data_IF_825931834475
#
_entry.id   IF_825931834475
#
_cell.length_a   1.000
_cell.length_b   1.000
_cell.length_c   1.000
_cell.angle_alpha   90.00
_cell.angle_beta   90.00
_cell.angle_gamma   90.00
#
_symmetry.space_group_name_H-M   'P 1'
#
loop_
_entity.id
_entity.type
_entity.pdbx_description
1 polymer ?
2 non-polymer ?
3 water ?
#
# COMPACT_ATOMS: atom_id res chain seq x y z
N UNK A 6 -16.33 -1.70 25.53
CA UNK A 6 -14.99 -1.32 25.97
C UNK A 6 -13.95 -2.35 25.55
N UNK A 7 -12.77 -1.85 25.20
CA UNK A 7 -11.68 -2.75 24.89
C UNK A 7 -11.07 -3.30 26.17
N UNK A 8 -10.60 -4.54 26.09
CA UNK A 8 -9.84 -5.11 27.20
C UNK A 8 -8.45 -4.47 27.24
N UNK A 9 -7.69 -4.85 28.27
CA UNK A 9 -6.34 -4.29 28.40
C UNK A 9 -5.42 -4.89 27.33
N UNK A 10 -5.59 -6.18 27.02
CA UNK A 10 -4.82 -6.77 25.93
C UNK A 10 -5.14 -6.07 24.63
N UNK A 11 -6.40 -5.66 24.43
CA UNK A 11 -6.79 -4.99 23.21
C UNK A 11 -6.25 -3.57 23.14
N UNK A 12 -6.41 -2.80 24.22
CA UNK A 12 -5.85 -1.44 24.25
C UNK A 12 -4.34 -1.47 24.07
N UNK A 13 -3.68 -2.47 24.63
CA UNK A 13 -2.24 -2.56 24.49
C UNK A 13 -1.85 -2.91 23.06
N UNK A 14 -2.63 -3.80 22.44
CA UNK A 14 -2.41 -4.19 21.05
C UNK A 14 -2.48 -2.97 20.14
N UNK A 15 -3.50 -2.13 20.35
CA UNK A 15 -3.64 -0.92 19.56
C UNK A 15 -2.48 0.03 19.81
N UNK A 16 -2.06 0.19 21.09
CA UNK A 16 -0.99 1.14 21.37
C UNK A 16 0.31 0.70 20.72
N UNK A 17 0.61 -0.61 20.73
CA UNK A 17 1.81 -1.13 20.08
C UNK A 17 1.76 -0.92 18.56
N UNK A 18 0.64 -1.26 17.93
CA UNK A 18 0.48 -0.95 16.51
C UNK A 18 0.64 0.55 16.22
N UNK A 19 -0.05 1.39 17.00
CA UNK A 19 -0.05 2.83 16.78
C UNK A 19 1.36 3.40 16.92
N UNK A 20 2.10 2.90 17.90
CA UNK A 20 3.46 3.34 18.13
C UNK A 20 4.38 2.93 17.00
N UNK A 21 4.28 1.69 16.55
CA UNK A 21 5.04 1.25 15.40
C UNK A 21 4.74 2.13 14.17
N UNK A 22 3.46 2.45 13.96
CA UNK A 22 3.06 3.29 12.82
C UNK A 22 3.69 4.68 12.93
N UNK A 23 3.65 5.28 14.13
CA UNK A 23 4.24 6.58 14.36
C UNK A 23 5.75 6.55 14.14
N UNK A 24 6.41 5.45 14.47
CA UNK A 24 7.86 5.46 14.38
C UNK A 24 8.35 5.19 12.96
N UNK A 25 7.54 4.53 12.12
CA UNK A 25 8.09 4.05 10.87
C UNK A 25 7.37 4.59 9.64
N UNK A 26 6.41 5.48 9.79
CA UNK A 26 5.67 6.02 8.66
C UNK A 26 6.02 7.51 8.57
N UNK A 27 6.87 7.85 7.60
CA UNK A 27 7.25 9.24 7.31
C UNK A 27 6.16 9.87 6.47
N UNK A 28 5.16 10.47 7.15
CA UNK A 28 3.96 10.97 6.48
C UNK A 28 4.24 12.19 5.63
N UNK A 29 5.28 12.94 5.93
CA UNK A 29 5.66 14.07 5.09
C UNK A 29 6.72 13.71 4.07
N UNK A 30 7.18 12.45 4.03
CA UNK A 30 8.11 11.99 3.01
C UNK A 30 9.39 12.83 3.01
N UNK A 31 9.74 13.35 4.17
CA UNK A 31 10.92 14.20 4.27
C UNK A 31 12.22 13.46 3.97
N UNK A 32 12.26 12.14 4.10
CA UNK A 32 13.51 11.39 3.88
C UNK A 32 13.53 10.66 2.54
N UNK A 33 12.55 10.89 1.68
CA UNK A 33 12.57 10.38 0.32
C UNK A 33 13.28 11.43 -0.54
N UNK A 34 14.56 11.20 -0.84
CA UNK A 34 15.38 12.14 -1.58
C UNK A 34 16.28 11.39 -2.56
N UNK A 35 16.83 12.13 -3.53
CA UNK A 35 17.77 11.59 -4.52
C UNK A 35 17.15 10.45 -5.31
N UNK A 36 15.89 10.62 -5.68
CA UNK A 36 15.19 9.60 -6.45
C UNK A 36 15.21 9.96 -7.92
N UNK A 37 15.05 8.94 -8.76
CA UNK A 37 15.06 9.15 -10.20
C UNK A 37 13.78 9.86 -10.65
N UNK A 38 13.87 10.51 -11.80
CA UNK A 38 12.78 11.26 -12.40
C UNK A 38 12.79 10.98 -13.90
N UNK A 39 11.64 11.10 -14.55
CA UNK A 39 11.62 10.92 -16.01
C UNK A 39 12.55 11.93 -16.70
N UNK A 40 13.36 11.43 -17.64
CA UNK A 40 14.28 12.27 -18.41
C UNK A 40 13.70 13.56 -18.96
N UNK A 41 14.57 14.56 -19.16
CA UNK A 41 14.14 15.91 -19.57
C UNK A 41 13.61 15.93 -21.01
N UNK A 61 4.27 -9.08 -28.74
CA UNK A 61 3.39 -10.13 -28.23
C UNK A 61 3.08 -9.93 -26.75
N UNK A 62 4.09 -10.20 -25.93
CA UNK A 62 4.06 -9.77 -24.53
C UNK A 62 3.95 -8.25 -24.43
N UNK A 63 4.41 -7.53 -25.46
CA UNK A 63 4.45 -6.06 -25.40
C UNK A 63 3.05 -5.45 -25.43
N UNK A 64 2.10 -6.09 -26.12
CA UNK A 64 0.74 -5.56 -26.10
C UNK A 64 0.15 -5.62 -24.70
N UNK A 65 0.39 -6.73 -23.99
CA UNK A 65 -0.06 -6.81 -22.61
C UNK A 65 0.66 -5.81 -21.73
N UNK A 66 1.97 -5.61 -21.94
CA UNK A 66 2.68 -4.61 -21.12
C UNK A 66 2.11 -3.23 -21.39
N UNK A 67 1.68 -2.95 -22.61
CA UNK A 67 1.03 -1.67 -22.91
C UNK A 67 -0.26 -1.53 -22.13
N UNK A 68 -1.09 -2.59 -22.13
CA UNK A 68 -2.30 -2.58 -21.31
C UNK A 68 -1.98 -2.33 -19.84
N UNK A 69 -0.94 -2.99 -19.34
CA UNK A 69 -0.54 -2.85 -17.94
C UNK A 69 -0.15 -1.42 -17.60
N UNK A 70 0.56 -0.74 -18.50
CA UNK A 70 1.12 0.55 -18.13
C UNK A 70 0.14 1.71 -18.28
N UNK A 71 -0.67 1.73 -19.34
CA UNK A 71 -1.52 2.89 -19.61
C UNK A 71 -2.77 2.93 -18.73
N UNK A 72 -2.85 2.13 -17.67
CA UNK A 72 -4.04 2.05 -16.83
C UNK A 72 -3.97 2.89 -15.56
N UNK A 73 -2.79 3.49 -15.26
CA UNK A 73 -2.58 4.31 -14.07
C UNK A 73 -1.73 5.53 -14.45
N UNK A 74 -2.33 6.46 -15.18
CA UNK A 74 -1.60 7.65 -15.60
C UNK A 74 -1.64 8.69 -14.48
N UNK A 75 -0.47 9.14 -14.06
CA UNK A 75 -0.37 10.21 -13.09
C UNK A 75 0.58 11.28 -13.62
N UNK A 76 0.15 12.53 -13.47
CA UNK A 76 1.12 13.59 -13.51
C UNK A 76 1.77 13.71 -12.14
N UNK A 77 2.95 14.33 -12.15
CA UNK A 77 3.77 14.42 -10.96
C UNK A 77 4.02 15.89 -10.67
N UNK A 78 3.94 16.28 -9.40
CA UNK A 78 4.27 17.63 -9.01
C UNK A 78 5.31 17.57 -7.90
N UNK A 79 6.28 18.49 -7.93
CA UNK A 79 7.38 18.51 -6.99
C UNK A 79 7.61 19.94 -6.51
N UNK A 80 7.14 20.25 -5.30
CA UNK A 80 7.29 21.59 -4.74
C UNK A 80 8.62 21.68 -4.02
N UNK A 81 9.34 22.77 -4.26
CA UNK A 81 10.62 22.98 -3.62
C UNK A 81 10.43 23.81 -2.37
N UNK A 82 11.36 23.62 -1.42
CA UNK A 82 11.38 24.41 -0.19
C UNK A 82 11.40 25.91 -0.46
N UNK A 83 11.96 26.33 -1.60
CA UNK A 83 12.02 27.75 -1.93
C UNK A 83 10.73 28.28 -2.54
N UNK A 84 9.75 27.43 -2.79
CA UNK A 84 8.50 27.87 -3.40
C UNK A 84 8.37 27.54 -4.88
N UNK A 85 9.44 27.05 -5.50
CA UNK A 85 9.38 26.66 -6.90
C UNK A 85 8.61 25.36 -7.06
N UNK A 86 8.06 25.17 -8.27
CA UNK A 86 7.25 24.00 -8.58
C UNK A 86 7.75 23.36 -9.87
N UNK A 87 8.00 22.07 -9.84
CA UNK A 87 8.19 21.29 -11.06
C UNK A 87 6.94 20.47 -11.32
N UNK A 88 6.59 20.31 -12.58
CA UNK A 88 5.38 19.59 -12.95
C UNK A 88 5.72 18.71 -14.15
N UNK A 89 5.32 17.45 -14.08
CA UNK A 89 5.57 16.48 -15.13
C UNK A 89 4.23 15.96 -15.63
N UNK A 90 3.99 16.07 -16.93
CA UNK A 90 2.86 15.45 -17.58
C UNK A 90 3.35 14.27 -18.40
N UNK A 91 2.70 13.12 -18.29
CA UNK A 91 3.20 11.90 -18.93
C UNK A 91 2.93 11.89 -20.42
N UNK A 92 3.59 11.02 -21.16
CA UNK A 92 3.36 10.95 -22.61
C UNK A 92 2.22 10.00 -22.96
N UNK A 93 1.68 10.18 -24.16
CA UNK A 93 0.79 9.18 -24.72
C UNK A 93 1.59 7.97 -25.22
N UNK A 94 0.95 6.80 -25.17
CA UNK A 94 1.52 5.61 -25.78
C UNK A 94 1.53 5.82 -27.28
N UNK A 95 2.73 5.95 -27.85
CA UNK A 95 2.87 6.26 -29.27
C UNK A 95 3.79 5.23 -29.91
N UNK A 98 8.85 3.17 -26.29
CA UNK A 98 9.28 2.94 -24.91
C UNK A 98 8.95 4.12 -23.99
N UNK A 99 8.25 5.13 -24.53
CA UNK A 99 7.74 6.22 -23.69
C UNK A 99 6.84 5.71 -22.57
N UNK A 100 6.33 4.48 -22.70
CA UNK A 100 5.51 3.87 -21.66
C UNK A 100 6.30 3.64 -20.37
N UNK A 101 7.63 3.53 -20.47
CA UNK A 101 8.46 3.14 -19.33
C UNK A 101 9.06 4.32 -18.57
N UNK A 102 8.72 5.56 -18.94
CA UNK A 102 9.47 6.71 -18.47
C UNK A 102 9.28 6.96 -16.97
N UNK A 103 8.19 6.49 -16.37
CA UNK A 103 7.96 6.68 -14.96
C UNK A 103 8.43 5.53 -14.08
N UNK A 104 8.83 4.39 -14.66
CA UNK A 104 9.14 3.20 -13.86
C UNK A 104 10.31 3.37 -12.91
N UNK A 105 11.47 3.92 -13.29
CA UNK A 105 12.55 4.08 -12.29
C UNK A 105 12.12 4.90 -11.08
N UNK A 106 11.37 5.98 -11.29
CA UNK A 106 10.87 6.77 -10.18
C UNK A 106 9.92 5.97 -9.29
N UNK A 107 8.93 5.31 -9.90
CA UNK A 107 8.00 4.48 -9.14
C UNK A 107 8.74 3.40 -8.37
N UNK A 108 9.82 2.85 -8.94
CA UNK A 108 10.62 1.87 -8.21
C UNK A 108 11.30 2.50 -6.99
N UNK A 109 11.83 3.71 -7.12
CA UNK A 109 12.42 4.36 -5.97
C UNK A 109 11.36 4.65 -4.89
N UNK A 110 10.18 5.11 -5.29
CA UNK A 110 9.11 5.41 -4.32
C UNK A 110 8.65 4.14 -3.62
N UNK A 111 8.44 3.08 -4.40
CA UNK A 111 8.10 1.77 -3.85
C UNK A 111 9.13 1.31 -2.86
N UNK A 112 10.41 1.41 -3.23
CA UNK A 112 11.48 0.94 -2.34
C UNK A 112 11.45 1.71 -1.02
N UNK A 113 11.30 3.05 -1.10
CA UNK A 113 11.19 3.86 0.12
C UNK A 113 10.03 3.39 0.98
N UNK A 114 8.85 3.21 0.37
CA UNK A 114 7.69 2.72 1.12
C UNK A 114 7.95 1.35 1.74
N UNK A 115 8.47 0.41 0.95
CA UNK A 115 8.71 -0.93 1.43
C UNK A 115 9.63 -0.92 2.65
N UNK A 116 10.67 -0.08 2.62
CA UNK A 116 11.53 0.07 3.80
C UNK A 116 10.71 0.51 4.99
N UNK A 117 9.80 1.48 4.80
CA UNK A 117 8.96 1.87 5.91
C UNK A 117 8.15 0.71 6.45
N UNK A 118 7.66 -0.14 5.54
CA UNK A 118 6.81 -1.27 5.89
C UNK A 118 7.61 -2.29 6.70
N UNK A 119 8.83 -2.58 6.23
CA UNK A 119 9.68 -3.55 6.91
C UNK A 119 10.02 -3.06 8.31
N UNK A 120 10.35 -1.77 8.45
CA UNK A 120 10.61 -1.23 9.79
C UNK A 120 9.38 -1.39 10.68
N UNK A 121 8.20 -1.09 10.13
CA UNK A 121 6.95 -1.24 10.86
C UNK A 121 6.79 -2.64 11.44
N UNK A 122 6.94 -3.65 10.58
CA UNK A 122 6.82 -5.03 11.02
C UNK A 122 7.86 -5.36 12.08
N UNK A 123 9.10 -4.88 11.88
CA UNK A 123 10.19 -5.24 12.79
C UNK A 123 10.06 -4.63 14.18
N UNK A 124 9.25 -3.58 14.37
CA UNK A 124 9.08 -3.09 15.74
C UNK A 124 7.87 -3.67 16.45
N UNK A 125 7.03 -4.43 15.77
CA UNK A 125 5.87 -5.04 16.42
C UNK A 125 6.29 -6.34 17.10
N UNK A 126 5.87 -6.52 18.35
CA UNK A 126 6.35 -7.65 19.16
C UNK A 126 5.78 -8.98 18.67
N UNK A 127 4.49 -9.01 18.35
CA UNK A 127 3.92 -10.20 17.73
C UNK A 127 4.67 -10.58 16.47
N UNK A 128 5.23 -9.61 15.75
CA UNK A 128 5.97 -9.93 14.53
C UNK A 128 7.40 -10.39 14.84
N UNK A 129 8.07 -9.69 15.78
CA UNK A 129 9.45 -10.06 16.12
C UNK A 129 9.53 -11.47 16.69
N UNK A 130 8.46 -11.96 17.31
CA UNK A 130 8.49 -13.22 18.01
C UNK A 130 8.34 -14.42 17.08
N UNK A 131 7.85 -14.20 15.86
CA UNK A 131 7.76 -15.29 14.91
C UNK A 131 9.16 -15.69 14.45
N UNK A 132 9.35 -16.93 14.03
CA UNK A 132 10.62 -17.32 13.40
C UNK A 132 10.97 -16.45 12.18
N UNK A 133 12.27 -16.33 11.93
CA UNK A 133 12.78 -15.40 10.91
C UNK A 133 12.31 -15.78 9.51
N UNK A 134 12.11 -17.08 9.25
CA UNK A 134 11.63 -17.48 7.93
C UNK A 134 10.18 -17.04 7.72
N UNK A 135 9.37 -17.09 8.77
CA UNK A 135 7.98 -16.63 8.65
C UNK A 135 7.88 -15.11 8.59
N UNK A 136 8.77 -14.41 9.30
CA UNK A 136 8.94 -12.98 9.09
C UNK A 136 9.11 -12.66 7.60
N UNK A 137 10.12 -13.29 6.97
CA UNK A 137 10.36 -13.06 5.54
C UNK A 137 9.13 -13.41 4.70
N UNK A 138 8.55 -14.60 4.95
CA UNK A 138 7.42 -15.00 4.13
C UNK A 138 6.25 -14.03 4.26
N UNK A 139 6.00 -13.52 5.47
CA UNK A 139 4.89 -12.60 5.68
C UNK A 139 5.15 -11.23 5.06
N UNK A 140 6.39 -10.75 5.15
CA UNK A 140 6.75 -9.49 4.51
C UNK A 140 6.57 -9.59 2.99
N UNK A 141 7.07 -10.67 2.38
CA UNK A 141 6.91 -10.83 0.94
C UNK A 141 5.44 -10.96 0.57
N UNK A 142 4.64 -11.55 1.46
CA UNK A 142 3.22 -11.64 1.19
C UNK A 142 2.48 -10.32 1.25
N UNK A 143 2.89 -9.42 2.15
CA UNK A 143 2.04 -8.28 2.47
C UNK A 143 2.60 -6.88 2.16
N UNK A 144 3.83 -6.78 1.62
CA UNK A 144 4.43 -5.46 1.45
C UNK A 144 3.60 -4.54 0.54
N UNK A 145 3.15 -5.05 -0.61
CA UNK A 145 2.27 -4.31 -1.50
C UNK A 145 1.00 -3.83 -0.78
N UNK A 146 0.33 -4.72 -0.04
CA UNK A 146 -0.94 -4.37 0.59
C UNK A 146 -0.76 -3.28 1.65
N UNK A 147 0.28 -3.42 2.47
CA UNK A 147 0.58 -2.39 3.46
C UNK A 147 0.94 -1.07 2.79
N UNK A 148 1.58 -1.14 1.62
CA UNK A 148 1.87 0.08 0.89
C UNK A 148 0.61 0.76 0.39
N UNK A 149 -0.35 -0.01 -0.13
CA UNK A 149 -1.60 0.59 -0.58
C UNK A 149 -2.36 1.20 0.61
N UNK A 150 -2.33 0.52 1.76
CA UNK A 150 -3.04 1.03 2.93
C UNK A 150 -2.42 2.35 3.40
N UNK A 151 -1.09 2.44 3.43
CA UNK A 151 -0.48 3.69 3.84
C UNK A 151 -0.79 4.79 2.82
N UNK A 152 -0.72 4.46 1.53
CA UNK A 152 -0.99 5.46 0.50
C UNK A 152 -2.41 5.99 0.59
N UNK A 153 -3.37 5.15 1.04
CA UNK A 153 -4.74 5.66 1.17
C UNK A 153 -4.84 6.81 2.15
N UNK A 154 -4.00 6.83 3.18
CA UNK A 154 -4.13 7.89 4.16
C UNK A 154 -3.57 9.22 3.67
N UNK A 155 -2.77 9.23 2.61
CA UNK A 155 -2.40 10.49 1.97
C UNK A 155 -3.18 10.70 0.68
N UNK A 156 -4.16 9.86 0.41
CA UNK A 156 -4.97 10.04 -0.79
C UNK A 156 -6.00 11.14 -0.54
N UNK A 157 -6.17 11.99 -1.53
CA UNK A 157 -7.20 13.03 -1.49
C UNK A 157 -8.25 12.66 -2.54
N UNK A 158 -9.46 12.33 -2.09
CA UNK A 158 -10.48 11.87 -3.04
C UNK A 158 -11.17 13.03 -3.76
N UNK A 159 -11.22 14.22 -3.16
CA UNK A 159 -11.73 15.39 -3.89
C UNK A 159 -10.88 15.66 -5.15
N UNK A 160 -9.59 15.87 -4.97
CA UNK A 160 -8.75 16.26 -6.10
C UNK A 160 -8.15 15.10 -6.89
N UNK A 161 -8.43 13.85 -6.51
CA UNK A 161 -7.80 12.71 -7.19
C UNK A 161 -6.30 12.58 -7.09
N UNK A 162 -5.71 12.93 -5.93
CA UNK A 162 -4.25 13.01 -5.83
C UNK A 162 -3.72 12.40 -4.53
N UNK A 163 -2.54 11.81 -4.60
CA UNK A 163 -1.80 11.35 -3.44
C UNK A 163 -0.81 12.43 -3.05
N UNK A 164 -0.96 12.97 -1.86
CA UNK A 164 -0.17 14.10 -1.39
C UNK A 164 0.94 13.52 -0.52
N UNK A 165 2.15 13.44 -1.06
CA UNK A 165 3.27 12.80 -0.36
C UNK A 165 4.30 13.89 -0.06
N UNK A 166 4.01 14.68 0.96
CA UNK A 166 4.91 15.76 1.33
C UNK A 166 5.04 16.76 0.18
N UNK A 167 6.26 16.93 -0.33
CA UNK A 167 6.46 17.85 -1.44
C UNK A 167 6.09 17.23 -2.78
N UNK A 168 6.07 15.89 -2.86
CA UNK A 168 5.62 15.20 -4.04
C UNK A 168 4.09 15.15 -4.08
N UNK A 169 3.54 15.18 -5.27
CA UNK A 169 2.12 14.97 -5.45
C UNK A 169 1.93 14.11 -6.68
N UNK A 170 1.05 13.12 -6.60
CA UNK A 170 0.71 12.30 -7.77
C UNK A 170 -0.76 12.52 -8.07
N UNK A 171 -1.03 13.14 -9.22
CA UNK A 171 -2.39 13.54 -9.56
C UNK A 171 -2.87 12.70 -10.73
N UNK A 172 -4.07 12.13 -10.58
CA UNK A 172 -4.65 11.32 -11.63
C UNK A 172 -5.00 12.18 -12.83
N UNK A 173 -4.72 11.65 -14.02
CA UNK A 173 -4.90 12.42 -15.24
C UNK A 173 -6.35 12.32 -15.69
N UNK A 174 -6.83 13.39 -16.35
CA UNK A 174 -8.17 13.36 -16.93
C UNK A 174 -8.26 12.26 -18.00
N UNK A 175 -9.18 11.32 -17.81
CA UNK A 175 -9.31 10.17 -18.71
C UNK A 175 -10.44 10.36 -19.73
N UNK A 177 -13.80 9.82 -20.05
CA UNK A 177 -14.17 8.68 -19.21
C UNK A 177 -14.69 9.06 -17.83
N UNK A 178 -14.01 10.04 -17.21
CA UNK A 178 -14.44 10.58 -15.93
C UNK A 178 -14.07 9.71 -14.72
N UNK A 179 -14.61 10.13 -13.57
CA UNK A 179 -14.43 9.36 -12.34
C UNK A 179 -14.91 7.93 -12.48
N UNK A 180 -15.99 7.70 -13.25
CA UNK A 180 -16.46 6.33 -13.50
C UNK A 180 -15.37 5.49 -14.16
N UNK A 181 -14.83 5.97 -15.27
CA UNK A 181 -13.81 5.22 -15.99
C UNK A 181 -12.56 5.02 -15.14
N UNK A 182 -12.22 6.02 -14.32
CA UNK A 182 -11.13 5.82 -13.35
C UNK A 182 -11.47 4.67 -12.40
N UNK A 183 -12.71 4.65 -11.87
CA UNK A 183 -13.17 3.55 -11.02
C UNK A 183 -13.19 2.20 -11.72
N UNK A 184 -13.04 2.14 -13.05
CA UNK A 184 -12.86 0.83 -13.67
C UNK A 184 -11.53 0.16 -13.30
N UNK A 185 -10.51 0.93 -12.84
CA UNK A 185 -9.20 0.41 -12.45
C UNK A 185 -9.24 -0.03 -10.99
N UNK A 186 -8.81 -1.27 -10.67
CA UNK A 186 -9.07 -1.80 -9.31
C UNK A 186 -8.31 -1.09 -8.20
N UNK A 187 -7.04 -0.72 -8.42
CA UNK A 187 -6.32 0.09 -7.44
C UNK A 187 -7.03 1.42 -7.18
N UNK A 188 -7.61 2.02 -8.23
CA UNK A 188 -8.23 3.32 -8.03
C UNK A 188 -9.59 3.20 -7.35
N UNK A 189 -10.42 2.24 -7.79
CA UNK A 189 -11.67 1.99 -7.09
C UNK A 189 -11.42 1.65 -5.63
N UNK A 190 -10.38 0.85 -5.37
CA UNK A 190 -10.04 0.55 -3.98
C UNK A 190 -9.71 1.84 -3.21
N UNK A 191 -8.90 2.73 -3.77
CA UNK A 191 -8.55 3.93 -3.00
C UNK A 191 -9.77 4.81 -2.72
N UNK A 192 -10.61 5.04 -3.73
CA UNK A 192 -11.79 5.88 -3.50
C UNK A 192 -12.74 5.23 -2.48
N UNK A 193 -13.00 3.92 -2.62
CA UNK A 193 -13.91 3.23 -1.72
C UNK A 193 -13.36 3.16 -0.30
N UNK A 194 -12.06 2.89 -0.15
CA UNK A 194 -11.47 2.91 1.19
C UNK A 194 -11.52 4.31 1.80
N UNK A 195 -11.28 5.37 1.00
CA UNK A 195 -11.34 6.71 1.55
C UNK A 195 -12.74 7.04 2.03
N UNK A 196 -13.76 6.65 1.27
CA UNK A 196 -15.13 6.97 1.61
C UNK A 196 -15.54 6.45 2.99
N UNK A 197 -14.84 5.46 3.56
CA UNK A 197 -15.23 4.94 4.87
C UNK A 197 -14.75 5.81 6.02
N UNK A 198 -13.87 6.77 5.78
CA UNK A 198 -13.36 7.70 6.79
C UNK A 198 -12.81 6.99 8.05
N UNK A 199 -11.90 6.07 7.83
CA UNK A 199 -11.36 5.35 8.97
C UNK A 199 -10.53 6.25 9.88
N UNK A 200 -10.45 5.86 11.15
CA UNK A 200 -9.46 6.44 12.04
C UNK A 200 -8.10 5.77 11.81
N UNK A 201 -7.06 6.42 12.35
CA UNK A 201 -5.70 5.88 12.30
C UNK A 201 -5.66 4.48 12.90
N UNK A 202 -6.32 4.28 14.05
CA UNK A 202 -6.42 2.97 14.66
C UNK A 202 -6.91 1.92 13.66
N UNK A 203 -7.95 2.24 12.91
CA UNK A 203 -8.50 1.26 11.99
C UNK A 203 -7.53 0.94 10.87
N UNK A 204 -6.87 1.97 10.31
CA UNK A 204 -5.84 1.74 9.31
C UNK A 204 -4.74 0.81 9.84
N UNK A 205 -4.27 1.06 11.07
CA UNK A 205 -3.16 0.27 11.59
C UNK A 205 -3.61 -1.17 11.84
N UNK A 206 -4.83 -1.35 12.35
CA UNK A 206 -5.36 -2.70 12.52
C UNK A 206 -5.51 -3.41 11.17
N UNK A 207 -5.90 -2.67 10.13
CA UNK A 207 -5.98 -3.26 8.79
C UNK A 207 -4.61 -3.72 8.34
N UNK A 208 -3.59 -2.91 8.62
CA UNK A 208 -2.21 -3.25 8.31
C UNK A 208 -1.79 -4.55 9.00
N UNK A 209 -2.14 -4.69 10.29
CA UNK A 209 -1.74 -5.90 11.02
C UNK A 209 -2.50 -7.13 10.52
N UNK A 210 -3.80 -6.99 10.27
CA UNK A 210 -4.55 -8.11 9.73
C UNK A 210 -3.95 -8.57 8.40
N UNK A 211 -3.64 -7.64 7.50
CA UNK A 211 -3.07 -8.04 6.23
C UNK A 211 -1.67 -8.65 6.37
N UNK A 212 -0.88 -8.16 7.33
CA UNK A 212 0.48 -8.65 7.49
C UNK A 212 0.50 -10.07 8.03
N UNK A 213 -0.32 -10.31 9.06
CA UNK A 213 -0.43 -11.61 9.70
C UNK A 213 -1.46 -12.49 8.98
N UNK A 214 -1.24 -12.72 7.68
CA UNK A 214 -2.11 -13.61 6.92
C UNK A 214 -1.53 -15.01 6.93
N UNK A 215 -2.18 -15.98 7.57
CA UNK A 215 -1.57 -17.32 7.72
C UNK A 215 -1.39 -18.07 6.42
N UNK A 216 -1.96 -17.59 5.32
CA UNK A 216 -1.99 -18.30 4.05
C UNK A 216 -1.12 -17.62 3.01
N UNK A 217 0.05 -17.16 3.43
CA UNK A 217 1.01 -16.70 2.44
C UNK A 217 1.95 -17.83 2.09
N UNK A 218 2.37 -17.96 0.84
CA UNK A 218 3.33 -19.00 0.50
C UNK A 218 4.57 -18.97 1.38
N UNK A 219 4.88 -20.10 2.01
CA UNK A 219 6.11 -20.29 2.74
C UNK A 219 6.06 -20.02 4.23
N UNK A 220 4.89 -19.75 4.79
CA UNK A 220 4.78 -19.58 6.24
C UNK A 220 4.74 -20.96 6.87
N UNK A 221 5.39 -21.09 8.03
CA UNK A 221 5.48 -22.35 8.74
C UNK A 221 4.60 -22.42 9.97
N UNK A 222 4.55 -21.34 10.75
CA UNK A 222 3.71 -21.25 11.95
C UNK A 222 2.29 -20.81 11.61
N UNK A 223 1.62 -21.49 10.68
CA UNK A 223 0.32 -20.99 10.24
C UNK A 223 -0.70 -20.91 11.37
N UNK A 224 -0.62 -21.79 12.37
CA UNK A 224 -1.58 -21.71 13.46
C UNK A 224 -1.33 -20.49 14.34
N UNK A 225 -0.06 -20.18 14.61
CA UNK A 225 0.29 -19.00 15.39
C UNK A 225 -0.18 -17.74 14.68
N UNK A 226 0.12 -17.67 13.37
CA UNK A 226 -0.19 -16.47 12.62
C UNK A 226 -1.71 -16.31 12.53
N UNK A 227 -2.42 -17.43 12.38
CA UNK A 227 -3.87 -17.41 12.39
C UNK A 227 -4.43 -16.91 13.72
N UNK A 228 -3.84 -17.34 14.84
CA UNK A 228 -4.34 -16.88 16.14
C UNK A 228 -4.14 -15.38 16.29
N UNK A 229 -2.96 -14.89 15.91
CA UNK A 229 -2.71 -13.45 15.97
C UNK A 229 -3.68 -12.67 15.11
N UNK A 230 -3.88 -13.12 13.86
CA UNK A 230 -4.81 -12.44 12.97
C UNK A 230 -6.19 -12.39 13.58
N UNK A 231 -6.68 -13.52 14.09
CA UNK A 231 -7.98 -13.53 14.75
C UNK A 231 -8.03 -12.47 15.84
N UNK A 232 -6.96 -12.33 16.62
CA UNK A 232 -6.99 -11.33 17.69
C UNK A 232 -6.97 -9.91 17.15
N UNK A 233 -6.21 -9.66 16.07
CA UNK A 233 -6.26 -8.33 15.45
C UNK A 233 -7.65 -8.01 14.93
N UNK A 234 -8.28 -8.99 14.28
CA UNK A 234 -9.62 -8.79 13.73
C UNK A 234 -10.63 -8.52 14.84
N UNK A 235 -10.55 -9.27 15.92
CA UNK A 235 -11.48 -9.07 17.03
C UNK A 235 -11.26 -7.72 17.69
N UNK A 236 -10.00 -7.34 17.89
CA UNK A 236 -9.74 -6.00 18.41
C UNK A 236 -10.38 -4.97 17.51
N UNK A 237 -10.31 -5.16 16.19
CA UNK A 237 -10.82 -4.13 15.29
C UNK A 237 -12.33 -4.05 15.37
N UNK A 238 -13.01 -5.20 15.29
CA UNK A 238 -14.47 -5.26 15.48
C UNK A 238 -14.90 -4.62 16.81
N UNK A 239 -14.16 -4.87 17.89
CA UNK A 239 -14.52 -4.28 19.18
C UNK A 239 -14.25 -2.77 19.23
N UNK A 240 -13.17 -2.31 18.60
CA UNK A 240 -12.90 -0.87 18.53
C UNK A 240 -14.02 -0.16 17.80
N UNK A 241 -14.45 -0.74 16.67
CA UNK A 241 -15.58 -0.19 15.91
C UNK A 241 -16.84 -0.20 16.77
N UNK A 242 -17.12 -1.33 17.43
CA UNK A 242 -18.35 -1.41 18.24
C UNK A 242 -18.34 -0.43 19.40
N UNK A 243 -17.17 -0.09 19.94
CA UNK A 243 -17.13 0.82 21.07
C UNK A 243 -17.09 2.29 20.67
N UNK A 244 -16.64 2.61 19.45
CA UNK A 244 -16.33 3.98 19.12
C UNK A 244 -17.09 4.56 17.92
N UNK A 245 -17.88 3.77 17.19
CA UNK A 245 -18.54 4.26 15.97
C UNK A 245 -20.01 3.86 16.00
N UNK A 246 -20.82 4.56 16.80
CA UNK A 246 -22.23 4.16 16.96
C UNK A 246 -23.15 4.64 15.84
N UNK A 247 -22.72 5.63 15.06
CA UNK A 247 -23.60 6.29 14.11
C UNK A 247 -24.07 5.32 13.02
N UNK A 248 -25.34 5.38 12.62
CA UNK A 248 -25.88 4.49 11.57
C UNK A 248 -25.05 4.35 10.30
N UNK A 249 -24.17 5.33 9.99
CA UNK A 249 -23.32 5.19 8.80
C UNK A 249 -22.27 4.11 8.99
N UNK A 250 -21.98 3.75 10.23
CA UNK A 250 -20.92 2.80 10.55
C UNK A 250 -21.45 1.40 10.79
N UNK A 251 -22.74 1.17 10.51
CA UNK A 251 -23.25 -0.18 10.58
C UNK A 251 -22.56 -1.04 9.52
N UNK A 252 -22.10 -2.22 9.94
CA UNK A 252 -21.41 -3.15 9.07
C UNK A 252 -20.03 -2.62 8.64
N UNK A 253 -19.50 -1.60 9.33
CA UNK A 253 -18.19 -1.06 8.94
C UNK A 253 -17.12 -2.15 8.98
N UNK A 254 -17.10 -2.94 10.06
CA UNK A 254 -16.14 -4.02 10.19
C UNK A 254 -16.18 -4.95 9.00
N UNK A 255 -17.39 -5.33 8.56
CA UNK A 255 -17.46 -6.26 7.43
C UNK A 255 -17.03 -5.57 6.14
N UNK A 256 -17.32 -4.28 5.99
CA UNK A 256 -16.85 -3.56 4.80
C UNK A 256 -15.31 -3.53 4.75
N UNK A 257 -14.68 -3.36 5.90
CA UNK A 257 -13.22 -3.36 5.96
C UNK A 257 -12.67 -4.74 5.59
N UNK A 258 -13.27 -5.81 6.13
CA UNK A 258 -12.80 -7.15 5.75
C UNK A 258 -13.03 -7.43 4.27
N UNK A 259 -14.10 -6.92 3.69
CA UNK A 259 -14.26 -7.10 2.26
C UNK A 259 -13.20 -6.31 1.49
N UNK A 260 -12.80 -5.12 2.00
CA UNK A 260 -11.73 -4.37 1.35
C UNK A 260 -10.40 -5.11 1.41
N UNK A 261 -10.11 -5.76 2.53
CA UNK A 261 -8.88 -6.54 2.59
C UNK A 261 -8.92 -7.70 1.61
N UNK A 262 -10.09 -8.34 1.45
CA UNK A 262 -10.17 -9.42 0.46
C UNK A 262 -9.93 -8.89 -0.95
N UNK A 263 -10.54 -7.74 -1.26
CA UNK A 263 -10.30 -7.12 -2.54
C UNK A 263 -8.82 -6.81 -2.71
N UNK A 264 -8.17 -6.40 -1.63
CA UNK A 264 -6.78 -5.95 -1.72
C UNK A 264 -5.84 -7.10 -2.03
N UNK A 265 -6.14 -8.30 -1.48
CA UNK A 265 -5.42 -9.51 -1.91
C UNK A 265 -5.60 -9.78 -3.39
N UNK A 266 -6.83 -9.63 -3.88
CA UNK A 266 -7.04 -9.80 -5.32
C UNK A 266 -6.14 -8.85 -6.13
N UNK A 267 -6.17 -7.56 -5.75
CA UNK A 267 -5.35 -6.56 -6.44
C UNK A 267 -3.87 -6.90 -6.34
N UNK A 268 -3.42 -7.30 -5.14
CA UNK A 268 -2.05 -7.74 -4.93
C UNK A 268 -1.62 -8.77 -5.96
N UNK A 269 -2.47 -9.79 -6.18
CA UNK A 269 -2.06 -10.83 -7.13
C UNK A 269 -2.04 -10.31 -8.58
N UNK A 270 -3.06 -9.54 -8.98
CA UNK A 270 -2.99 -8.97 -10.33
C UNK A 270 -1.73 -8.12 -10.53
N UNK A 271 -1.38 -7.32 -9.52
CA UNK A 271 -0.22 -6.45 -9.65
C UNK A 271 1.08 -7.23 -9.65
N UNK A 272 1.17 -8.31 -8.87
CA UNK A 272 2.36 -9.16 -8.94
C UNK A 272 2.59 -9.63 -10.36
N UNK A 273 1.54 -10.14 -11.01
CA UNK A 273 1.74 -10.59 -12.39
C UNK A 273 2.08 -9.42 -13.32
N UNK A 274 1.43 -8.27 -13.11
CA UNK A 274 1.72 -7.09 -13.91
C UNK A 274 3.20 -6.72 -13.84
N UNK A 275 3.70 -6.61 -12.61
CA UNK A 275 5.10 -6.28 -12.38
C UNK A 275 6.02 -7.28 -13.06
N UNK A 276 5.74 -8.58 -12.90
CA UNK A 276 6.61 -9.60 -13.46
C UNK A 276 6.67 -9.52 -14.98
N UNK A 277 5.53 -9.34 -15.66
CA UNK A 277 5.53 -9.10 -17.09
C UNK A 277 6.44 -7.93 -17.48
N UNK A 278 6.17 -6.76 -16.88
CA UNK A 278 6.99 -5.59 -17.19
C UNK A 278 8.47 -5.89 -16.97
N UNK A 279 8.79 -6.58 -15.87
CA UNK A 279 10.18 -6.87 -15.52
C UNK A 279 10.82 -7.78 -16.54
N UNK A 280 10.04 -8.72 -17.06
CA UNK A 280 10.48 -9.61 -18.14
C UNK A 280 10.92 -8.81 -19.36
N UNK A 281 10.09 -7.84 -19.77
CA UNK A 281 10.46 -7.03 -20.94
C UNK A 281 11.52 -6.00 -20.58
N UNK A 282 11.29 -5.23 -19.52
CA UNK A 282 12.05 -4.02 -19.25
C UNK A 282 12.51 -4.06 -17.79
N UNK A 283 13.70 -4.63 -17.53
CA UNK A 283 14.23 -4.62 -16.16
C UNK A 283 14.15 -3.25 -15.52
N UNK A 284 13.45 -3.16 -14.38
CA UNK A 284 13.40 -1.91 -13.62
C UNK A 284 13.41 -2.10 -12.11
N UNK A 285 13.19 -3.31 -11.58
CA UNK A 285 13.03 -3.51 -10.14
C UNK A 285 14.33 -3.29 -9.36
N UNK A 286 14.22 -2.65 -8.19
CA UNK A 286 15.36 -2.43 -7.32
C UNK A 286 15.74 -3.72 -6.57
N UNK A 287 16.94 -3.77 -5.99
CA UNK A 287 17.30 -4.99 -5.24
C UNK A 287 16.28 -5.34 -4.17
N UNK A 288 15.76 -4.35 -3.46
CA UNK A 288 14.76 -4.66 -2.44
C UNK A 288 13.48 -5.18 -3.08
N UNK A 289 13.08 -4.64 -4.22
CA UNK A 289 11.91 -5.20 -4.88
C UNK A 289 12.18 -6.60 -5.39
N UNK A 290 13.38 -6.86 -5.92
CA UNK A 290 13.71 -8.22 -6.37
C UNK A 290 13.56 -9.22 -5.23
N UNK A 291 14.15 -8.90 -4.08
CA UNK A 291 13.99 -9.73 -2.90
C UNK A 291 12.52 -9.97 -2.59
N UNK A 292 11.73 -8.88 -2.49
CA UNK A 292 10.32 -8.99 -2.08
C UNK A 292 9.50 -9.80 -3.08
N UNK A 293 9.77 -9.67 -4.38
CA UNK A 293 8.98 -10.38 -5.37
C UNK A 293 9.62 -11.69 -5.80
N UNK A 294 10.61 -12.17 -5.05
CA UNK A 294 11.22 -13.45 -5.35
C UNK A 294 11.98 -13.51 -6.66
N UNK A 295 12.69 -12.45 -7.01
CA UNK A 295 13.61 -12.46 -8.15
C UNK A 295 15.00 -12.75 -7.64
N UNK A 296 15.74 -13.60 -8.35
CA UNK A 296 17.01 -14.12 -7.84
C UNK A 296 18.24 -13.38 -8.37
N UNK A 297 18.19 -12.90 -9.61
CA UNK A 297 19.38 -12.41 -10.26
C UNK A 297 19.70 -13.23 -11.49
#
# INVERSE_FOLDING_TARGET
PLGVQGLTEEQRMMIRELMDAQMKTFDTTFSHFKNFRLPGVLSSGCELPESLQAPSREEAAKWSQVRKDLCSLKVSLQLRGEDGSVWNYKPPADSGGKEIFSLLPHMADMSTYMFKGIISFAKVISYFRDLPIEDQISLLKGAAFELCQLRFNTVFNAETGTWECGRLSYCLEDTAGGFQQLLLEPMLKFHYMLKKLQLHEEEYVLMQAISLFSPDRPGVLQHRVVDQLQEQFAITLKSYIECNRPQPAHRFLFLKIMAMLTELRSINAQHTQRLLRIQDIHPFATPLMQELFGITGS
#
